data_IF_019341871944
#
_entry.id   IF_019341871944
#
_cell.length_a   1.000
_cell.length_b   1.000
_cell.length_c   1.000
_cell.angle_alpha   90.00
_cell.angle_beta   90.00
_cell.angle_gamma   90.00
#
_symmetry.space_group_name_H-M   'P 1'
#
loop_
_entity.id
_entity.type
_entity.pdbx_description
1 polymer ?
#
# COMPACT_ATOMS: atom_id res chain seq x y z
N UNK A 1 -2.36 -17.31 -15.31
CA UNK A 1 -2.15 -18.38 -14.50
C UNK A 1 -0.05 -17.99 -13.86
N UNK A 2 -0.19 -17.58 -12.67
CA UNK A 2 1.05 -17.54 -11.93
C UNK A 2 1.47 -18.36 -11.43
N UNK A 3 2.25 -18.52 -11.76
CA UNK A 3 2.94 -19.87 -10.42
C UNK A 3 3.62 -19.21 -9.82
N UNK A 4 3.69 -19.81 -8.56
CA UNK A 4 3.87 -18.27 -7.21
C UNK A 4 5.76 -18.70 -7.21
N UNK A 5 6.22 -17.43 -7.51
CA UNK A 5 7.49 -17.25 -7.30
C UNK A 5 7.87 -17.41 -6.28
N UNK A 6 8.51 -19.02 -5.69
CA UNK A 6 9.33 -18.45 -5.09
C UNK A 6 10.36 -17.46 -4.80
N UNK A 7 10.25 -16.83 -3.66
CA UNK A 7 10.99 -16.15 -2.95
C UNK A 7 12.59 -16.08 -2.89
N UNK A 8 13.45 -16.46 -3.58
CA UNK A 8 14.91 -16.27 -3.10
C UNK A 8 15.16 -14.99 -2.71
N UNK A 9 14.72 -15.17 -1.58
CA UNK A 9 15.51 -13.82 -0.75
C UNK A 9 16.08 -12.27 -1.65
N UNK A 10 14.77 -12.33 -2.39
CA UNK A 10 15.38 -10.96 -2.73
C UNK A 10 14.33 -9.38 -2.44
N UNK A 11 14.76 -8.56 -2.84
CA UNK A 11 13.61 -7.32 -2.58
C UNK A 11 12.24 -7.44 -3.39
N UNK A 12 11.32 -7.76 -2.60
CA UNK A 12 10.16 -7.17 -3.54
C UNK A 12 9.80 -5.68 -4.12
N UNK A 13 9.42 -5.57 -5.06
CA UNK A 13 8.60 -4.33 -5.73
C UNK A 13 7.40 -4.69 -6.41
N UNK A 14 6.66 -3.57 -6.88
CA UNK A 14 5.81 -3.35 -7.60
C UNK A 14 6.20 -2.66 -8.86
N UNK A 15 6.34 -2.81 -10.09
CA UNK A 15 6.44 -2.39 -11.37
C UNK A 15 5.31 -1.75 -11.86
N UNK A 16 5.08 -0.61 -11.87
CA UNK A 16 3.63 0.27 -12.52
C UNK A 16 4.47 1.00 -13.98
N UNK A 17 3.44 0.16 -14.57
CA UNK A 17 3.33 1.04 -16.74
C UNK A 17 2.64 2.36 -16.72
N UNK A 18 3.13 3.35 -16.01
CA UNK A 18 2.39 4.69 -16.73
C UNK A 18 1.83 4.83 -18.41
N UNK A 19 2.62 4.30 -18.89
CA UNK A 19 2.45 4.42 -20.40
C UNK A 19 1.37 3.21 -21.28
N UNK A 20 1.15 2.39 -20.29
CA UNK A 20 0.29 1.31 -20.39
C UNK A 20 -0.78 1.31 -19.52
N UNK A 21 -1.33 1.98 -18.32
CA UNK A 21 -2.04 1.99 -18.06
C UNK A 21 -3.34 2.89 -18.38
N UNK A 22 -4.21 2.25 -18.68
CA UNK A 22 -5.40 2.48 -19.20
C UNK A 22 -6.57 3.48 -18.40
N UNK A 23 -6.15 3.02 -16.57
CA UNK A 23 -6.96 3.44 -16.14
C UNK A 23 -8.37 2.49 -15.45
N UNK A 24 -8.02 1.09 -16.00
CA UNK A 24 -9.71 0.33 -15.86
C UNK A 24 -9.71 -0.22 -14.76
N UNK A 25 -8.89 0.33 -13.24
CA UNK A 25 -8.82 0.03 -12.06
C UNK A 25 -9.23 -1.69 -11.61
N UNK A 26 -8.76 -2.32 -12.84
CA UNK A 26 -8.23 -4.10 -12.55
C UNK A 26 -7.80 -4.20 -11.17
N UNK A 27 -6.47 -3.29 -10.81
CA UNK A 27 -6.00 -3.73 -9.88
C UNK A 27 -6.21 -3.32 -8.53
N UNK A 28 -7.49 -2.40 -8.74
CA UNK A 28 -8.02 -2.06 -7.24
C UNK A 28 -8.85 -3.12 -6.78
N UNK A 29 -9.48 -3.69 -7.88
CA UNK A 29 -10.99 -4.40 -7.91
C UNK A 29 -9.84 -5.99 -7.02
N UNK A 30 -8.69 -6.77 -8.10
CA UNK A 30 -8.24 -7.44 -7.60
C UNK A 30 -7.39 -6.98 -6.48
N UNK A 31 -6.95 -6.57 -5.90
CA UNK A 31 -6.27 -5.98 -4.38
C UNK A 31 -7.64 -6.33 -3.36
N UNK A 32 -8.84 -5.52 -4.23
CA UNK A 32 -10.07 -5.68 -2.74
C UNK A 32 -10.75 -7.28 -2.90
N UNK A 33 -10.45 -8.04 -3.76
CA UNK A 33 -11.06 -9.08 -3.56
C UNK A 33 -10.28 -9.88 -2.79
N UNK A 34 -8.65 -9.66 -2.96
CA UNK A 34 -7.93 -10.78 -2.17
C UNK A 34 -7.62 -10.17 -0.70
N UNK A 35 -7.75 -8.80 -0.29
CA UNK A 35 -7.70 -8.90 0.83
C UNK A 35 -9.38 -8.73 1.53
N UNK A 36 -10.01 -8.98 0.55
CA UNK A 36 -12.00 -8.69 1.37
C UNK A 36 -12.38 -7.22 1.68
N UNK A 37 -11.82 -6.08 1.21
CA UNK A 37 -11.95 -4.88 1.09
C UNK A 37 -13.26 -4.09 1.46
N UNK A 38 -14.19 -3.86 2.37
CA UNK A 38 -15.43 -3.16 2.34
C UNK A 38 -15.14 -2.35 1.07
N UNK A 39 -16.98 -1.00 1.23
CA UNK A 39 -17.14 -0.11 0.59
C UNK A 39 -15.77 0.82 0.83
N UNK A 40 -15.00 1.66 0.20
CA UNK A 40 -14.41 2.93 0.84
C UNK A 40 -13.05 2.45 0.88
N UNK A 41 -12.47 1.16 1.58
CA UNK A 41 -11.37 0.82 1.95
C UNK A 41 -10.49 -0.12 0.46
N UNK A 42 -9.13 0.79 0.48
CA UNK A 42 -8.32 0.66 -0.53
C UNK A 42 -6.81 0.74 -0.01
N UNK A 43 -6.23 -0.88 -0.48
CA UNK A 43 -4.37 -0.54 -0.43
C UNK A 43 -4.01 -0.03 -1.27
N UNK A 44 -4.24 -0.13 -2.76
CA UNK A 44 -3.98 1.16 -3.63
C UNK A 44 -5.32 1.30 -4.46
N UNK A 45 -4.65 2.62 -4.93
CA UNK A 45 -6.12 3.32 -6.10
C UNK A 45 -5.48 3.87 -6.89
N UNK A 46 -6.25 3.62 -8.01
CA UNK A 46 -6.25 4.47 -9.34
C UNK A 46 -6.65 5.91 -9.48
N UNK A 47 -5.88 6.89 -9.91
CA UNK A 47 -6.35 8.48 -9.61
C UNK A 47 -5.65 8.56 -10.94
N UNK A 48 -6.47 10.10 -11.57
CA UNK A 48 -6.64 10.22 -13.16
C UNK A 48 -5.58 11.91 -12.46
N UNK A 49 -4.90 12.35 -12.79
CA UNK A 49 -4.36 13.56 -13.83
C UNK A 49 -4.40 14.36 -14.49
N UNK A 50 -5.59 15.27 -14.38
CA UNK A 50 -5.45 16.07 -15.35
C UNK A 50 -4.89 17.70 -14.97
N UNK A 51 -3.73 17.85 -16.06
CA UNK A 51 -3.43 19.72 -15.69
C UNK A 51 -1.93 19.39 -15.78
N UNK A 52 -1.08 18.58 -16.57
CA UNK A 52 -0.02 18.99 -17.23
C UNK A 52 -0.24 19.32 -18.84
N UNK A 53 -0.36 20.91 -19.16
CA UNK A 53 -0.52 21.35 -20.50
C UNK A 53 0.34 20.65 -21.24
N UNK A 54 -0.44 20.01 -22.21
CA UNK A 54 0.49 18.75 -23.47
C UNK A 54 0.74 17.63 -23.08
N UNK A 55 0.55 17.25 -21.76
CA UNK A 55 0.16 15.41 -21.18
C UNK A 55 -0.56 14.86 -21.54
N UNK A 56 -1.68 15.58 -21.56
CA UNK A 56 -3.15 14.42 -22.30
C UNK A 56 -3.79 13.97 -20.62
N UNK A 57 -4.60 13.02 -20.59
CA UNK A 57 -5.11 12.13 -19.61
C UNK A 57 -3.78 11.18 -18.95
N UNK A 58 -3.74 11.58 -18.02
CA UNK A 58 -2.57 10.49 -17.29
C UNK A 58 -3.15 9.62 -15.93
N UNK A 59 -3.13 8.09 -15.91
CA UNK A 59 -3.63 7.16 -14.90
C UNK A 59 -2.32 7.12 -13.63
N UNK A 60 -1.86 7.38 -12.46
CA UNK A 60 -1.42 6.99 -11.22
C UNK A 60 -1.74 6.12 -10.26
N UNK A 61 -1.10 4.57 -10.59
CA UNK A 61 -1.52 3.71 -9.20
C UNK A 61 -0.88 4.76 -7.65
N UNK A 62 -1.95 4.88 -7.27
CA UNK A 62 -1.40 5.19 -5.73
C UNK A 62 -1.42 4.03 -4.48
N UNK A 63 -0.31 3.47 -4.03
CA UNK A 63 0.08 2.02 -2.91
C UNK A 63 1.08 3.07 -2.16
N UNK A 64 1.23 1.76 -1.61
CA UNK A 64 2.52 1.88 -0.22
C UNK A 64 4.05 1.96 -1.14
N UNK A 65 4.86 2.39 -0.80
CA UNK A 65 5.96 3.03 -1.66
C UNK A 65 7.14 2.11 -1.00
N UNK A 66 6.58 1.03 0.23
CA UNK A 66 8.04 0.59 1.05
C UNK A 66 9.21 0.83 1.39
N UNK A 67 9.15 2.70 1.59
CA UNK A 67 10.14 3.59 1.86
C UNK A 67 11.23 2.83 2.37
N UNK A 68 12.52 2.97 2.03
CA UNK A 68 13.53 2.85 3.01
C UNK A 68 13.87 3.09 4.21
N UNK A 69 13.11 4.35 4.35
CA UNK A 69 13.14 5.04 6.00
C UNK A 69 11.54 5.36 5.93
N UNK A 70 10.81 4.29 6.83
CA UNK A 70 9.24 4.68 6.90
C UNK A 70 9.06 5.47 7.65
N UNK A 71 8.30 7.01 7.42
CA UNK A 71 7.54 7.59 8.04
C UNK A 71 6.75 7.07 9.17
N UNK A 72 5.76 5.91 8.40
CA UNK A 72 4.89 5.35 9.52
C UNK A 72 5.18 4.59 10.20
N UNK A 73 6.91 3.80 9.97
CA UNK A 73 7.20 2.80 11.27
C UNK A 73 7.58 4.03 12.59
N UNK A 74 8.28 5.41 12.13
CA UNK A 74 8.83 6.26 13.01
C UNK A 74 7.61 7.00 13.55
N UNK A 75 6.68 7.09 13.39
CA UNK A 75 4.98 7.86 13.76
C UNK A 75 4.65 7.03 14.47
N UNK A 76 4.78 5.32 14.65
CA UNK A 76 3.52 4.67 15.36
C UNK A 76 4.23 4.42 16.92
N UNK A 77 3.06 5.04 18.01
CA UNK A 77 4.27 5.11 18.92
C UNK A 77 4.08 3.87 20.16
N UNK A 78 3.05 2.92 19.56
CA UNK A 78 3.40 1.56 19.71
C UNK A 78 4.76 0.62 20.44
N UNK A 79 4.81 0.01 21.30
CA UNK A 79 6.04 -0.75 21.57
C UNK A 79 5.84 -2.47 21.99
N UNK A 80 5.86 -3.33 21.78
CA UNK A 80 7.06 -2.83 19.59
C UNK A 80 6.51 -2.21 19.03
N UNK A 81 6.51 -1.95 17.85
CA UNK A 81 5.88 -1.12 16.86
C UNK A 81 4.88 -2.06 15.94
N UNK A 82 3.87 -1.43 15.84
CA UNK A 82 2.59 -2.38 15.28
C UNK A 82 2.76 -1.80 13.87
N UNK A 83 3.93 -1.31 12.97
CA UNK A 83 4.43 -1.05 11.68
C UNK A 83 6.16 -1.85 11.52
N UNK A 84 6.15 -2.75 11.08
CA UNK A 84 7.62 -3.14 10.58
C UNK A 84 7.92 -3.11 9.07
N UNK A 85 9.56 -3.18 9.01
CA UNK A 85 10.08 -3.00 7.81
C UNK A 85 10.52 -4.55 7.87
N UNK A 86 10.25 -5.19 7.20
CA UNK A 86 11.39 -6.74 6.46
C UNK A 86 12.46 -6.44 6.28
N UNK A 87 13.38 -6.57 7.05
CA UNK A 87 15.41 -6.32 6.43
C UNK A 87 15.46 -6.84 5.01
N UNK A 88 14.74 -8.16 4.51
CA UNK A 88 15.25 -9.72 3.57
C UNK A 88 14.38 -8.29 2.08
N UNK A 89 12.75 -8.45 2.76
CA UNK A 89 12.24 -8.27 1.45
C UNK A 89 12.04 -7.08 0.82
N UNK A 90 12.15 -5.92 1.89
CA UNK A 90 11.91 -4.74 2.15
C UNK A 90 10.50 -3.97 2.12
N UNK A 91 9.53 -4.89 2.81
CA UNK A 91 8.37 -5.17 2.82
C UNK A 91 7.84 -4.12 3.81
N UNK A 92 7.15 -3.16 4.30
CA UNK A 92 6.13 -2.32 5.46
C UNK A 92 5.07 -3.09 5.12
N UNK A 93 4.74 -3.70 6.38
CA UNK A 93 3.57 -4.18 6.94
C UNK A 93 2.64 -3.37 8.29
N UNK A 94 1.87 -4.09 8.28
CA UNK A 94 1.18 -3.43 9.76
C UNK A 94 0.98 -5.14 10.36
N UNK A 95 0.85 -4.70 11.71
CA UNK A 95 1.00 -6.21 12.59
C UNK A 95 -0.89 -5.88 13.48
N UNK A 96 -1.53 -6.17 13.09
CA UNK A 96 -2.75 -6.13 13.05
C UNK A 96 -3.05 -6.00 14.68
N UNK A 97 -2.42 -7.41 15.22
CA UNK A 97 -2.72 -7.48 16.84
C UNK A 97 -1.96 -6.60 17.56
N UNK A 98 -0.84 -5.80 17.09
CA UNK A 98 -0.45 -4.56 17.73
C UNK A 98 -0.67 -3.40 17.80
N UNK A 99 -1.76 -3.15 16.46
CA UNK A 99 -2.05 -2.06 16.38
C UNK A 99 -3.16 -1.30 17.04
N UNK A 100 -3.08 -0.06 18.16
CA UNK A 100 -4.18 0.72 18.48
C UNK A 100 -5.34 1.19 18.17
N UNK A 101 -4.62 1.62 16.58
CA UNK A 101 -5.70 2.65 15.82
C UNK A 101 -5.57 3.74 16.11
N UNK A 102 -4.58 4.22 16.76
CA UNK A 102 -4.29 5.76 16.80
C UNK A 102 -4.27 6.84 15.50
N UNK A 103 -4.02 6.42 14.63
CA UNK A 103 -3.87 6.81 13.16
C UNK A 103 -3.01 7.48 12.75
N UNK A 104 -2.14 7.45 13.74
CA UNK A 104 -0.02 8.30 13.27
C UNK A 104 0.29 8.39 12.66
N UNK A 105 0.46 6.92 11.50
CA UNK A 105 0.84 6.48 10.70
C UNK A 105 -0.09 6.80 9.69
N UNK A 106 -1.33 7.64 9.04
CA UNK A 106 -2.01 7.55 8.18
C UNK A 106 -1.61 9.22 8.13
N UNK A 107 -1.64 9.88 8.74
CA UNK A 107 -1.27 11.33 9.05
C UNK A 107 0.39 11.39 8.60
N UNK A 108 1.03 10.81 8.82
CA UNK A 108 3.13 10.44 8.36
C UNK A 108 2.99 9.90 7.10
N UNK A 109 2.12 9.63 6.46
CA UNK A 109 2.67 9.18 5.32
C UNK A 109 2.39 10.29 4.23
N UNK A 110 3.68 10.75 3.58
CA UNK A 110 3.67 11.83 2.23
C UNK A 110 3.11 11.42 1.12
N UNK A 111 2.48 10.15 0.97
CA UNK A 111 2.05 9.70 0.07
C UNK A 111 0.36 8.78 -0.34
N UNK A 112 -0.30 9.51 1.10
CA UNK A 112 -1.45 9.13 1.45
C UNK A 112 -1.79 7.79 1.14
N UNK A 113 -0.95 6.86 1.26
CA UNK A 113 -0.99 5.32 0.91
C UNK A 113 -1.25 4.60 2.09
N UNK A 114 -1.35 4.80 3.07
CA UNK A 114 -2.09 4.72 4.47
C UNK A 114 -3.41 4.77 4.53
N UNK A 115 -4.29 2.87 5.12
CA UNK A 115 -5.82 3.67 5.42
C UNK A 115 -5.67 2.85 6.62
N UNK A 116 -7.06 2.90 6.75
CA UNK A 116 -7.61 2.70 8.35
C UNK A 116 -8.70 2.21 8.22
N UNK A 117 -8.94 0.88 9.02
CA UNK A 117 -10.23 0.17 9.01
C UNK A 117 -11.25 0.25 10.24
N UNK A 118 -11.81 0.87 9.70
CA UNK A 118 -12.96 1.55 10.97
C UNK A 118 -13.52 0.64 11.96
N UNK A 119 -13.98 -0.65 11.38
CA UNK A 119 -14.23 -1.60 11.85
C UNK A 119 -13.78 -2.43 12.77
N UNK A 120 -12.45 -3.13 12.11
CA UNK A 120 -11.11 -3.61 13.19
C UNK A 120 -10.48 -2.71 13.68
N UNK A 121 -10.41 -1.25 13.82
CA UNK A 121 -9.84 -0.25 14.47
C UNK A 121 -8.42 -0.41 14.39
N UNK A 122 -7.92 -0.39 12.85
CA UNK A 122 -6.21 -0.68 12.59
C UNK A 122 -6.03 0.09 11.54
N UNK A 123 -4.80 0.46 11.08
CA UNK A 123 -4.30 0.58 9.84
C UNK A 123 -3.88 -0.01 9.00
N UNK A 124 -4.23 -0.18 7.73
CA UNK A 124 -4.49 -0.61 6.41
C UNK A 124 -3.39 -0.31 5.49
N UNK A 125 -2.69 -1.24 4.59
CA UNK A 125 -1.51 -0.50 3.42
C UNK A 125 -1.60 -2.11 2.75
N UNK A 126 -0.97 -1.35 1.56
CA UNK A 126 -0.49 -2.76 0.50
C UNK A 126 0.68 -3.15 1.23
N UNK A 127 0.84 -4.54 1.66
CA UNK A 127 1.35 -5.55 1.40
C UNK A 127 2.52 -6.33 0.55
N UNK A 128 2.42 -5.94 -0.84
CA UNK A 128 2.90 -6.36 -1.74
C UNK A 128 2.62 -8.19 -1.90
N UNK A 129 1.27 -8.52 -1.31
CA UNK A 129 1.04 -9.83 -0.97
C UNK A 129 1.64 -10.46 -0.86
N UNK A 130 2.42 -10.27 0.61
CA UNK A 130 3.64 -10.81 0.72
C UNK A 130 3.56 -12.05 2.08
N UNK A 131 2.13 -12.40 2.54
CA UNK A 131 1.93 -13.23 3.47
C UNK A 131 1.99 -14.99 3.30
#
# INVERSE_FOLDING_TARGET
MNTPQTNNGGRLALLIDLERCTGCKSCEVACKQEHRLGPGEYRNKVVWTSGVEDAGLAFLTLTCQHCERPACVRACPVNPQAIEKDAVTGVVSVIESRCTGCGECVIACPYSAMGYDPKEHHAVKCDLCAD
#
